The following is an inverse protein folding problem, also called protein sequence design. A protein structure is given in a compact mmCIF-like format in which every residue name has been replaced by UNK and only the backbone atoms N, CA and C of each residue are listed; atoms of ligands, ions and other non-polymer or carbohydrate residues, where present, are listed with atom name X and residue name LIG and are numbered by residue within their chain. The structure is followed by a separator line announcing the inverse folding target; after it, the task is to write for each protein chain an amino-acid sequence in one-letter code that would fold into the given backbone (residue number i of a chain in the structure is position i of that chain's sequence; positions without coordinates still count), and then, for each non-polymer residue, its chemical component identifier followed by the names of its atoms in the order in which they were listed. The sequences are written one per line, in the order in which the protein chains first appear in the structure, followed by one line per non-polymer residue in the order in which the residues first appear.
data_IF_545941076455
#
_entry.id   IF_545941076455
#
_cell.length_a   1.000
_cell.length_b   1.000
_cell.length_c   1.000
_cell.angle_alpha   90.00
_cell.angle_beta   90.00
_cell.angle_gamma   90.00
#
_symmetry.space_group_name_H-M   'P 1'
#
loop_
_entity.id
_entity.type
_entity.pdbx_description
1 polymer ?
#
# COMPACT_ATOMS: atom_id res chain seq x y z
N UNK A 1 2.21 -14.91 0.11
CA UNK A 1 3.02 -14.17 0.90
C UNK A 1 4.47 -13.93 0.52
N UNK A 2 5.06 -13.15 -0.34
CA UNK A 2 6.51 -13.07 -1.08
C UNK A 2 7.65 -13.90 -0.03
N UNK A 3 7.56 -13.57 0.83
CA UNK A 3 8.44 -14.46 1.55
C UNK A 3 8.61 -16.08 1.56
N UNK A 4 7.31 -16.68 1.64
CA UNK A 4 6.74 -17.78 1.63
C UNK A 4 7.75 -18.65 0.42
N UNK A 5 8.62 -18.03 -1.12
CA UNK A 5 9.24 -18.60 -2.10
C UNK A 5 10.05 -17.53 -2.06
N UNK A 6 11.80 -17.45 -1.18
CA UNK A 6 12.46 -16.40 -1.88
C UNK A 6 12.92 -16.61 -2.90
N UNK A 7 13.44 -17.80 -3.35
CA UNK A 7 14.28 -17.95 -4.89
C UNK A 7 12.93 -17.45 -5.79
N UNK A 8 11.76 -17.58 -5.93
CA UNK A 8 10.79 -17.28 -6.45
C UNK A 8 11.08 -15.46 -6.94
N UNK A 9 10.86 -14.88 -5.16
CA UNK A 9 11.17 -13.59 -5.05
C UNK A 9 12.77 -12.99 -5.63
N UNK A 10 13.21 -13.76 -5.18
CA UNK A 10 14.71 -13.45 -5.98
C UNK A 10 14.89 -13.09 -7.37
N UNK A 11 13.89 -14.09 -7.88
CA UNK A 11 14.08 -14.11 -9.16
C UNK A 11 13.37 -13.09 -10.04
N UNK A 12 11.95 -12.54 -9.10
CA UNK A 12 11.45 -11.48 -9.88
C UNK A 12 11.74 -10.35 -9.50
N UNK A 13 12.74 -9.95 -8.42
CA UNK A 13 13.69 -8.61 -8.05
C UNK A 13 14.69 -8.63 -9.25
N UNK A 14 15.05 -10.07 -9.57
CA UNK A 14 15.82 -9.76 -10.33
C UNK A 14 15.82 -9.37 -11.98
N UNK A 15 14.60 -9.79 -12.50
CA UNK A 15 14.33 -9.37 -13.59
C UNK A 15 13.46 -7.62 -13.46
N UNK A 16 13.09 -7.11 -12.46
CA UNK A 16 12.71 -6.28 -12.70
C UNK A 16 14.24 -5.09 -12.84
N UNK A 17 13.78 -3.99 -13.85
CA UNK A 17 14.90 -3.17 -14.00
C UNK A 17 15.19 -1.75 -12.68
N UNK A 18 16.62 -1.85 -12.40
CA UNK A 18 16.98 -0.70 -11.29
C UNK A 18 16.28 0.69 -11.51
N UNK A 19 15.20 0.87 -12.91
CA UNK A 19 14.71 2.24 -13.06
C UNK A 19 13.44 2.19 -12.31
N UNK A 20 12.56 0.98 -11.50
CA UNK A 20 11.25 0.68 -11.03
C UNK A 20 11.58 0.17 -9.46
N UNK A 21 10.46 0.83 -8.98
CA UNK A 21 10.37 1.36 -7.97
C UNK A 21 9.78 -0.57 -7.22
N UNK A 22 10.23 -0.90 -6.18
CA UNK A 22 9.71 -2.06 -6.09
C UNK A 22 9.21 -2.30 -4.79
N UNK A 23 7.68 -2.26 -4.46
CA UNK A 23 7.32 -2.27 -3.18
C UNK A 23 6.49 -3.52 -2.92
N UNK A 24 7.28 -4.46 -2.03
CA UNK A 24 6.56 -5.83 -1.07
C UNK A 24 5.44 -5.57 -0.31
N UNK A 25 4.55 -5.98 -0.34
CA UNK A 25 3.25 -6.20 0.89
C UNK A 25 3.24 -7.64 1.08
N UNK A 26 3.92 -7.85 2.81
CA UNK A 26 3.59 -9.22 3.35
C UNK A 26 3.56 -8.78 4.85
N UNK A 27 2.88 -9.93 4.87
CA UNK A 27 2.74 -10.03 6.88
C UNK A 27 3.53 -10.66 7.26
N UNK A 28 4.85 -10.35 6.60
CA UNK A 28 5.83 -11.21 7.14
C UNK A 28 6.27 -11.84 8.16
N UNK A 29 5.72 -13.32 7.67
CA UNK A 29 6.02 -14.84 8.62
C UNK A 29 7.28 -15.27 8.65
N UNK A 30 7.32 -15.89 9.89
CA UNK A 30 8.68 -16.59 9.89
C UNK A 30 7.98 -18.39 9.87
N UNK A 31 8.52 -18.97 8.32
CA UNK A 31 8.25 -20.19 7.83
C UNK A 31 8.53 -21.18 8.85
N UNK A 32 8.47 -22.61 8.39
CA UNK A 32 9.12 -23.51 9.40
C UNK A 32 10.37 -23.83 8.56
N UNK A 33 11.45 -24.33 9.03
CA UNK A 33 12.25 -24.68 8.42
C UNK A 33 13.46 -22.92 8.17
N UNK A 34 12.81 -21.51 8.67
CA UNK A 34 13.21 -19.53 8.32
C UNK A 34 13.23 -19.33 9.76
N UNK A 35 14.05 -18.68 9.87
CA UNK A 35 14.58 -17.81 10.60
C UNK A 35 14.17 -16.18 10.38
N UNK A 36 14.36 -15.47 11.72
CA UNK A 36 14.28 -13.97 11.36
C UNK A 36 15.32 -13.86 10.53
N UNK A 37 16.71 -14.05 11.34
CA UNK A 37 18.06 -13.89 10.93
C UNK A 37 18.04 -14.05 8.99
N UNK A 38 17.26 -15.08 8.37
CA UNK A 38 17.50 -15.61 6.92
C UNK A 38 16.22 -14.32 6.05
N UNK A 39 15.68 -13.48 6.96
CA UNK A 39 14.41 -12.23 6.49
C UNK A 39 15.47 -11.24 5.97
N UNK A 40 16.18 -11.12 7.68
CA UNK A 40 17.10 -10.12 7.53
C UNK A 40 18.34 -9.86 6.54
N UNK A 41 19.32 -10.87 6.06
CA UNK A 41 20.38 -11.36 4.80
C UNK A 41 19.49 -11.43 4.02
N UNK A 42 18.48 -11.46 3.44
CA UNK A 42 17.67 -11.60 2.12
C UNK A 42 17.21 -9.87 1.96
N UNK A 43 16.87 -9.33 2.97
CA UNK A 43 16.77 -7.83 2.44
C UNK A 43 17.97 -6.74 2.53
N UNK A 44 19.28 -7.82 3.50
CA UNK A 44 20.02 -6.71 2.76
C UNK A 44 20.45 -7.24 1.67
N UNK A 45 20.74 -8.42 1.69
CA UNK A 45 21.29 -8.73 -0.30
C UNK A 45 20.61 -8.21 -1.05
N UNK A 46 19.27 -7.63 -1.41
CA UNK A 46 18.40 -6.79 -1.82
C UNK A 46 18.42 -5.11 -1.53
N UNK A 47 18.83 -4.66 -0.80
CA UNK A 47 18.72 -3.06 -0.06
C UNK A 47 18.55 -2.46 -1.03
N UNK A 48 19.30 -2.37 -2.75
CA UNK A 48 19.57 -1.61 -3.47
C UNK A 48 18.21 -1.66 -4.54
N UNK A 49 17.95 -2.79 -4.85
CA UNK A 49 16.33 -3.43 -5.23
C UNK A 49 14.77 -3.16 -4.71
N UNK A 50 15.02 -3.62 -3.24
CA UNK A 50 13.80 -2.99 -2.80
C UNK A 50 13.37 -1.55 -2.41
N UNK A 51 12.29 -0.72 -2.61
CA UNK A 51 12.30 0.78 -2.38
C UNK A 51 11.37 0.75 -0.55
N UNK A 52 10.49 -0.33 -0.42
CA UNK A 52 9.97 -0.29 0.79
C UNK A 52 9.33 -1.70 0.73
N UNK A 53 9.27 -2.45 2.04
CA UNK A 53 8.22 -3.35 2.59
C UNK A 53 7.13 -3.03 3.53
N UNK A 54 5.91 -2.98 2.67
CA UNK A 54 4.83 -2.42 3.65
C UNK A 54 4.72 -4.05 4.39
N UNK A 55 4.73 -3.72 5.55
CA UNK A 55 4.52 -4.62 6.53
C UNK A 55 2.99 -5.17 7.59
N UNK A 56 1.80 -5.62 6.72
CA UNK A 56 0.59 -5.47 7.35
C UNK A 56 0.45 -6.00 8.86
N UNK A 57 0.10 -5.44 9.98
CA UNK A 57 0.00 -5.43 11.07
C UNK A 57 -1.62 -5.15 11.57
N UNK A 58 -2.25 -5.25 12.18
CA UNK A 58 -3.22 -4.47 12.58
C UNK A 58 -3.42 -5.15 13.70
N UNK A 59 -4.69 -4.30 14.68
CA UNK A 59 -5.27 -2.92 15.52
C UNK A 59 -5.10 -4.46 16.96
N UNK A 60 -5.41 -5.41 16.43
CA UNK A 60 -5.54 -6.87 17.13
C UNK A 60 -4.51 -7.73 16.60
N UNK A 61 -3.50 -8.20 17.82
CA UNK A 61 -2.16 -9.30 17.32
C UNK A 61 -2.65 -10.60 17.02
N UNK A 62 -1.83 -10.97 15.98
CA UNK A 62 -1.74 -12.42 15.13
C UNK A 62 -0.67 -13.21 15.81
N UNK A 63 -1.30 -14.61 16.45
CA UNK A 63 0.19 -15.40 16.78
C UNK A 63 1.25 -15.70 15.81
N UNK A 64 0.85 -15.24 14.71
CA UNK A 64 1.28 -16.08 13.11
C UNK A 64 2.44 -14.70 12.61
N UNK A 65 2.23 -14.14 13.23
CA UNK A 65 3.22 -12.65 13.10
C UNK A 65 4.85 -12.66 13.83
N UNK A 66 5.68 -12.10 12.73
CA UNK A 66 6.95 -12.31 13.52
C UNK A 66 7.12 -11.39 14.27
N UNK A 67 8.29 -10.65 15.03
CA UNK A 67 8.40 -9.83 16.16
C UNK A 67 8.19 -8.26 15.51
N UNK A 68 7.97 -7.40 15.89
CA UNK A 68 8.43 -5.86 16.06
C UNK A 68 9.36 -5.70 15.77
N UNK A 69 10.54 -6.25 16.50
CA UNK A 69 12.08 -5.91 16.83
C UNK A 69 12.65 -6.36 15.12
N UNK A 70 12.02 -7.33 13.90
CA UNK A 70 12.56 -7.78 13.04
C UNK A 70 12.08 -6.77 12.23
N UNK A 71 11.19 -6.14 12.36
CA UNK A 71 11.00 -4.83 11.53
C UNK A 71 12.30 -3.66 11.58
N UNK A 72 12.27 -3.35 12.66
CA UNK A 72 13.69 -2.42 12.88
C UNK A 72 14.88 -2.92 12.30
N UNK A 73 14.98 -4.10 12.52
CA UNK A 73 16.39 -4.99 11.83
C UNK A 73 16.53 -5.04 10.07
N UNK A 74 15.77 -4.68 9.35
CA UNK A 74 15.47 -4.79 7.57
C UNK A 74 16.47 -3.78 6.71
N UNK A 75 17.22 -4.12 6.62
CA UNK A 75 18.16 -3.22 5.55
C UNK A 75 17.55 -2.01 4.92
N UNK A 76 16.47 -2.53 4.69
CA UNK A 76 15.27 -1.72 3.60
C UNK A 76 14.24 -0.76 4.31
N UNK A 77 14.02 0.39 3.73
CA UNK A 77 12.79 1.22 4.27
C UNK A 77 11.79 -0.14 4.55
N UNK A 78 11.29 0.12 5.73
CA UNK A 78 9.93 -0.48 6.35
C UNK A 78 8.86 -0.05 6.90
N UNK A 79 7.27 -0.15 6.11
CA UNK A 79 6.23 0.44 7.12
C UNK A 79 5.30 -0.36 7.65
N UNK A 80 4.60 -0.01 8.29
CA UNK A 80 3.35 -1.34 8.79
C UNK A 80 2.13 -0.36 8.29
N UNK A 81 1.61 -1.47 7.65
CA UNK A 81 0.39 -1.27 7.06
C UNK A 81 -0.75 -2.02 7.65
N UNK A 82 -1.80 -1.03 8.41
CA UNK A 82 -2.95 -1.17 9.22
C UNK A 82 -4.74 -1.23 8.09
N UNK A 83 -5.25 -2.00 7.93
CA UNK A 83 -6.52 -1.74 7.59
C UNK A 83 -7.69 -1.50 8.95
N UNK A 84 -8.20 -0.89 8.36
CA UNK A 84 -9.42 0.10 9.64
C UNK A 84 -10.83 -0.18 9.24
N UNK A 85 -10.96 -0.97 9.49
CA UNK A 85 -12.69 -1.67 9.00
C UNK A 85 -13.71 -0.95 10.06
N UNK A 86 -15.11 -0.45 10.06
CA UNK A 86 -15.80 0.10 10.16
C UNK A 86 -16.54 0.18 11.51
N UNK A 87 -16.09 -0.89 12.35
CA UNK A 87 -16.01 -1.41 13.57
C UNK A 87 -14.43 -1.10 14.48
N UNK A 88 -13.06 -0.91 13.53
CA UNK A 88 -12.49 -0.50 14.48
C UNK A 88 -12.44 0.20 15.89
N UNK A 89 -11.10 0.02 17.24
CA UNK A 89 -11.68 0.09 18.14
C UNK A 89 -10.94 1.70 17.92
N UNK A 90 -11.36 2.81 17.91
CA UNK A 90 -10.88 4.29 17.81
C UNK A 90 -10.08 4.60 18.81
N UNK A 91 -9.99 4.05 20.36
CA UNK A 91 -9.33 4.27 21.64
C UNK A 91 -8.56 3.67 20.90
N UNK A 92 -7.95 2.59 20.10
CA UNK A 92 -6.79 1.85 20.60
C UNK A 92 -5.65 2.68 19.25
N UNK A 93 -6.42 3.59 18.42
CA UNK A 93 -5.29 3.89 17.30
C UNK A 93 -4.03 4.42 18.37
N UNK A 94 -3.70 5.49 19.24
CA UNK A 94 -2.47 6.02 19.53
C UNK A 94 -1.87 5.51 20.28
N UNK A 95 -2.30 3.95 20.81
CA UNK A 95 -1.81 2.53 21.36
C UNK A 95 -0.81 2.09 20.78
N UNK A 96 -1.55 1.66 19.09
CA UNK A 96 -1.25 1.30 17.92
C UNK A 96 0.30 1.79 17.66
N UNK A 97 0.23 3.34 17.41
CA UNK A 97 0.97 3.95 17.11
C UNK A 97 1.96 4.02 17.93
N UNK A 98 1.75 4.53 19.16
CA UNK A 98 2.73 4.35 20.35
C UNK A 98 4.05 2.79 20.33
N UNK A 99 3.28 1.80 19.96
CA UNK A 99 4.26 0.56 19.66
C UNK A 99 5.35 0.84 18.44
N UNK A 100 4.72 1.14 17.31
CA UNK A 100 5.55 1.77 16.21
C UNK A 100 6.55 3.19 16.45
N UNK A 101 5.99 3.90 17.24
CA UNK A 101 7.08 4.92 17.48
C UNK A 101 8.31 4.06 17.99
N UNK A 102 8.54 3.23 19.34
CA UNK A 102 8.93 2.76 19.71
C UNK A 102 10.55 2.55 19.02
N UNK A 103 10.41 1.68 17.55
CA UNK A 103 10.98 1.15 17.07
C UNK A 103 11.13 2.43 15.44
N UNK A 104 10.86 3.22 15.49
CA UNK A 104 10.84 4.64 14.48
C UNK A 104 10.17 3.78 13.12
N UNK A 105 9.21 3.16 13.13
CA UNK A 105 8.65 2.26 11.83
C UNK A 105 7.18 3.49 11.26
N UNK A 106 6.89 4.26 10.55
CA UNK A 106 6.07 4.59 9.91
C UNK A 106 4.57 3.81 9.94
N UNK A 107 3.27 4.43 10.02
CA UNK A 107 2.62 3.59 10.26
C UNK A 107 1.50 4.07 8.94
N UNK A 108 0.88 3.20 8.41
CA UNK A 108 -0.22 3.40 7.20
C UNK A 108 -1.03 3.15 7.15
N UNK A 109 -2.75 3.75 7.89
CA UNK A 109 -3.71 3.30 7.48
C UNK A 109 -4.03 3.30 7.17
N UNK A 110 -5.21 2.22 6.33
CA UNK A 110 -6.26 2.08 5.20
C UNK A 110 -7.09 1.70 5.48
N UNK A 111 -8.51 2.41 5.00
CA UNK A 111 -9.34 2.42 5.10
C UNK A 111 -10.01 1.08 4.17
N UNK A 112 -11.39 0.49 4.23
CA UNK A 112 -11.21 -0.78 4.13
C UNK A 112 -11.90 -0.48 2.59
N UNK A 113 -11.60 -0.50 1.43
CA UNK A 113 -11.46 -0.24 -0.17
C UNK A 113 -13.12 -0.30 -0.49
N UNK A 114 -13.66 -1.72 -0.27
CA UNK A 114 -15.23 -1.84 -0.56
C UNK A 114 -15.87 -0.63 -0.52
N UNK A 115 -15.74 -0.27 0.86
CA UNK A 115 -16.92 1.23 1.25
C UNK A 115 -16.33 2.47 0.21
N UNK A 116 -15.05 2.45 -0.21
CA UNK A 116 -14.72 3.54 -0.96
C UNK A 116 -15.42 3.98 -2.47
N UNK A 117 -15.89 5.06 -2.28
CA UNK A 117 -16.59 5.78 -3.54
C UNK A 117 -15.62 6.92 -3.49
N UNK A 118 -15.52 7.26 -5.43
CA UNK A 118 -15.52 8.51 -5.65
C UNK A 118 -16.15 10.02 -5.20
N UNK A 119 -17.45 9.91 -4.87
CA UNK A 119 -18.03 10.35 -3.63
C UNK A 119 -17.56 10.84 -2.45
N UNK A 120 -17.51 9.46 -1.79
CA UNK A 120 -16.52 9.84 -0.55
C UNK A 120 -14.88 9.70 -0.52
N UNK A 121 -13.95 9.69 -1.39
CA UNK A 121 -12.56 9.53 -1.68
C UNK A 121 -12.35 10.95 -1.15
N UNK A 122 -13.00 12.34 -1.72
CA UNK A 122 -12.47 13.35 -0.58
C UNK A 122 -13.13 14.05 0.29
N UNK A 123 -14.37 13.28 0.67
CA UNK A 123 -15.23 13.57 1.92
C UNK A 123 -14.22 13.27 3.27
N UNK A 124 -13.66 14.84 3.65
CA UNK A 124 -12.77 14.61 4.66
C UNK A 124 -13.66 15.25 6.27
N UNK A 125 -14.86 15.52 5.90
CA UNK A 125 -15.56 16.24 7.16
C UNK A 125 -16.37 15.43 7.70
N UNK A 126 -16.92 14.04 7.03
CA UNK A 126 -17.89 13.11 7.88
C UNK A 126 -17.08 11.93 8.07
N UNK A 127 -15.47 11.99 7.57
CA UNK A 127 -14.49 10.70 7.78
C UNK A 127 -14.23 10.72 9.45
N UNK A 128 -14.75 9.66 9.80
CA UNK A 128 -14.05 9.21 11.25
C UNK A 128 -12.67 8.89 11.43
N UNK A 129 -12.41 8.29 10.96
CA UNK A 129 -11.01 7.85 11.00
C UNK A 129 -9.84 8.66 11.03
N UNK A 130 -9.92 9.83 10.12
CA UNK A 130 -9.48 11.62 9.82
C UNK A 130 -9.51 11.93 11.19
N UNK A 131 -10.97 12.05 11.88
CA UNK A 131 -11.31 12.64 13.04
C UNK A 131 -10.75 12.00 14.52
N UNK A 132 -10.19 10.92 14.36
CA UNK A 132 -9.84 10.16 15.52
C UNK A 132 -8.10 10.31 15.08
N UNK A 133 -8.14 10.33 13.92
CA UNK A 133 -6.01 10.31 13.84
C UNK A 133 -5.60 11.94 14.78
N UNK A 134 -6.68 12.92 14.11
CA UNK A 134 -6.41 14.53 14.22
C UNK A 134 -6.48 14.93 15.94
N UNK A 135 -7.23 13.72 16.66
CA UNK A 135 -7.25 13.64 18.30
C UNK A 135 -5.48 13.93 18.40
N UNK A 136 -4.60 13.33 18.32
CA UNK A 136 -3.60 12.91 19.14
C UNK A 136 -2.45 12.95 17.89
N UNK A 137 -2.75 12.90 16.15
CA UNK A 137 -1.07 13.57 15.34
C UNK A 137 -1.86 14.71 14.55
N UNK A 138 -0.80 15.60 14.21
CA UNK A 138 -0.76 16.68 13.31
C UNK A 138 -0.76 16.42 12.00
N UNK A 139 -1.55 17.19 11.65
CA UNK A 139 -2.46 17.29 10.08
C UNK A 139 -1.07 17.51 9.17
N UNK A 140 -0.55 17.21 8.60
CA UNK A 140 0.77 17.73 6.94
C UNK A 140 0.16 17.81 5.57
N UNK A 141 -1.00 17.77 5.65
CA UNK A 141 -1.21 17.53 4.08
C UNK A 141 -2.04 16.40 2.98
N UNK A 142 -1.82 16.99 2.07
CA UNK A 142 -2.10 15.53 1.34
C UNK A 142 -1.02 15.34 -0.02
N UNK A 143 -1.18 14.34 0.17
CA UNK A 143 0.05 13.54 -0.76
C UNK A 143 -0.07 14.37 -2.12
N UNK A 144 1.01 14.36 -2.97
CA UNK A 144 0.92 14.77 -4.86
C UNK A 144 0.67 13.94 -5.60
N UNK A 145 -0.19 13.21 -5.16
CA UNK A 145 -0.62 12.03 -6.42
C UNK A 145 -2.09 13.23 -7.08
N UNK A 146 -2.34 12.35 -8.23
CA UNK A 146 -3.26 12.89 -9.18
C UNK A 146 -4.56 12.62 -8.21
N UNK A 147 -4.70 11.40 -7.28
CA UNK A 147 -6.26 11.25 -6.23
C UNK A 147 -5.87 11.72 -5.20
N UNK A 148 -4.59 12.04 -4.60
CA UNK A 148 -4.69 12.84 -3.50
C UNK A 148 -5.24 12.09 -2.09
N UNK A 149 -5.19 11.07 -2.63
CA UNK A 149 -5.87 9.94 -1.02
C UNK A 149 -5.28 9.67 -0.09
N UNK A 150 -4.14 9.73 -0.56
CA UNK A 150 -3.34 9.76 0.80
C UNK A 150 -3.02 11.23 1.98
N UNK A 151 -3.11 11.26 3.34
CA UNK A 151 -3.54 12.15 3.73
C UNK A 151 -2.01 11.98 5.03
N UNK A 152 -1.33 13.05 5.04
CA UNK A 152 -0.43 12.65 5.94
C UNK A 152 -0.20 13.06 7.28
N UNK A 153 0.40 12.85 8.48
CA UNK A 153 -0.04 13.14 9.88
C UNK A 153 1.57 13.08 10.20
N UNK A 154 1.65 13.58 11.62
CA UNK A 154 3.18 13.32 12.39
C UNK A 154 2.96 13.00 13.57
N UNK A 155 3.10 12.50 14.63
CA UNK A 155 2.91 11.89 15.59
C UNK A 155 4.35 12.06 16.43
N UNK A 156 4.72 12.46 17.26
CA UNK A 156 5.82 12.78 17.95
C UNK A 156 7.41 12.35 17.64
N UNK A 157 7.33 12.99 15.90
CA UNK A 157 8.34 12.97 14.42
C UNK A 157 7.58 11.69 14.43
N UNK A 158 7.22 10.33 13.93
CA UNK A 158 6.96 9.26 13.54
C UNK A 158 5.61 10.07 12.48
N UNK A 159 6.33 9.62 11.22
CA UNK A 159 5.23 9.34 10.14
C UNK A 159 3.88 8.97 10.17
N UNK A 160 3.16 9.30 9.75
CA UNK A 160 1.68 8.44 9.64
C UNK A 160 0.85 8.84 8.57
N UNK A 161 0.32 8.04 7.33
CA UNK A 161 -0.49 8.13 6.55
C UNK A 161 -1.74 7.38 6.61
N UNK A 162 -2.61 8.16 6.10
CA UNK A 162 -3.92 7.09 6.30
C UNK A 162 -4.48 7.41 4.43
N UNK A 163 -4.69 6.16 4.02
CA UNK A 163 -5.08 6.13 2.54
C UNK A 163 -6.33 5.50 2.53
N UNK A 164 -7.53 6.54 1.66
CA UNK A 164 -8.55 5.54 0.56
C UNK A 164 -8.44 5.54 -0.36
N UNK A 165 -8.46 4.15 -0.25
CA UNK A 165 -8.01 3.74 -2.02
C UNK A 165 -9.35 3.18 -2.52
N UNK A 166 -9.67 3.32 -3.52
CA UNK A 166 -10.86 2.76 -4.48
C UNK A 166 -10.40 1.68 -4.62
N UNK A 167 -11.69 1.00 -5.16
CA UNK A 167 -11.60 -0.80 -5.29
C UNK A 167 -11.57 -1.06 -6.73
N UNK A 168 -11.13 -0.01 -7.55
CA UNK A 168 -10.77 -0.07 -8.94
C UNK A 168 -9.78 0.44 -9.40
N UNK A 169 -8.59 0.50 -10.10
CA UNK A 169 -7.88 1.19 -10.88
C UNK A 169 -7.70 1.71 -11.93
N UNK A 170 -9.43 1.79 -12.57
CA UNK A 170 -9.20 2.34 -13.73
C UNK A 170 -10.72 3.47 -13.67
N UNK A 171 -10.85 4.51 -13.99
CA UNK A 171 -11.49 5.95 -13.96
C UNK A 171 -11.69 6.40 -15.19
N UNK A 172 -12.99 6.95 -15.47
CA UNK A 172 -13.08 8.00 -16.31
C UNK A 172 -12.98 9.10 -16.11
N UNK A 173 -12.33 10.08 -17.02
CA UNK A 173 -12.12 11.33 -17.08
C UNK A 173 -12.47 12.21 -18.15
N UNK A 174 -13.60 13.51 -18.27
CA UNK A 174 -13.47 13.96 -19.44
C UNK A 174 -12.67 15.05 -19.31
N UNK A 175 -11.77 15.20 -20.24
CA UNK A 175 -10.81 16.39 -20.57
C UNK A 175 -11.37 17.40 -21.17
N UNK A 176 -11.22 18.83 -20.71
CA UNK A 176 -11.70 19.80 -20.77
C UNK A 176 -11.21 20.47 -21.93
N UNK A 177 -10.13 20.48 -22.32
CA UNK A 177 -9.61 20.95 -23.58
C UNK A 177 -9.81 20.57 -24.43
N UNK A 178 -10.08 18.86 -25.07
CA UNK A 178 -10.40 18.40 -26.30
C UNK A 178 -11.81 17.79 -25.95
N UNK A 179 -12.67 17.99 -25.20
CA UNK A 179 -13.52 17.22 -24.38
C UNK A 179 -14.09 16.17 -24.53
N UNK A 180 -12.91 15.14 -24.92
CA UNK A 180 -12.74 13.78 -24.88
C UNK A 180 -12.86 13.25 -23.21
N UNK A 181 -13.43 11.56 -23.25
CA UNK A 181 -13.19 10.96 -22.43
C UNK A 181 -12.45 9.88 -22.44
N UNK A 182 -11.47 10.16 -21.23
CA UNK A 182 -10.02 9.18 -21.68
C UNK A 182 -10.52 7.79 -19.91
N UNK A 183 -10.18 6.67 -20.88
CA UNK A 183 -9.80 5.49 -19.60
C UNK A 183 -8.49 5.90 -18.67
N UNK A 184 -8.19 6.20 -17.44
CA UNK A 184 -7.10 6.52 -16.79
C UNK A 184 -6.95 5.30 -15.75
N UNK A 185 -5.66 4.63 -16.38
CA UNK A 185 -5.34 3.44 -15.26
C UNK A 185 -4.48 3.91 -14.66
N UNK A 186 -4.48 3.07 -13.25
CA UNK A 186 -3.26 3.98 -12.15
C UNK A 186 -2.57 2.51 -11.93
N UNK A 187 -3.47 0.76 -11.96
CA UNK A 187 -2.66 -0.28 -11.44
C UNK A 187 -2.75 -0.94 -12.41
N UNK A 188 -1.73 -1.56 -13.22
CA UNK A 188 -1.85 -3.04 -13.65
C UNK A 188 -1.82 -3.88 -12.39
N UNK A 189 -2.89 -5.13 -12.61
CA UNK A 189 -2.66 -5.95 -11.19
C UNK A 189 -2.14 -7.43 -11.99
N UNK A 190 -1.33 -8.21 -12.10
CA UNK A 190 -0.58 -9.38 -12.53
C UNK A 190 -1.09 -10.50 -11.57
N UNK A 191 -2.15 -11.51 -11.67
CA UNK A 191 -2.43 -12.52 -10.37
C UNK A 191 -1.26 -13.38 -11.10
N UNK A 192 -1.33 -14.26 -9.75
CA UNK A 192 -0.36 -15.92 -9.72
C UNK A 192 -0.32 -16.94 -10.45
N UNK A 193 -1.53 -16.53 -11.24
CA UNK A 193 -1.34 -17.84 -12.41
C UNK A 193 -1.20 -16.66 -14.05
N UNK A 194 -0.78 -15.38 -13.64
CA UNK A 194 -0.29 -14.25 -14.87
C UNK A 194 -1.25 -14.13 -15.49
N UNK A 195 -2.60 -14.09 -14.85
CA UNK A 195 -3.63 -13.28 -15.66
C UNK A 195 -3.32 -11.68 -15.69
N UNK A 196 -3.87 -10.79 -16.42
CA UNK A 196 -3.90 -9.33 -15.95
C UNK A 196 -4.75 -8.98 -16.13
N UNK A 197 -5.18 -8.04 -15.55
CA UNK A 197 -5.91 -7.11 -14.49
C UNK A 197 -6.06 -6.02 -14.64
N UNK A 198 -7.24 -5.06 -15.29
CA UNK A 198 -7.32 -3.45 -15.08
C UNK A 198 -8.12 -2.85 -13.17
N UNK A 199 -8.73 -3.76 -12.68
CA UNK A 199 -9.34 -3.79 -11.47
C UNK A 199 -8.29 -4.95 -10.56
N UNK A 200 -9.17 -4.51 -9.34
CA UNK A 200 -9.22 -5.53 -8.35
C UNK A 200 -10.33 -6.77 -8.21
N UNK A 201 -11.20 -6.48 -9.25
CA UNK A 201 -12.10 -7.69 -9.50
C UNK A 201 -11.60 -8.65 -10.20
N UNK A 202 -12.21 -9.53 -10.27
CA UNK A 202 -12.11 -11.04 -11.51
C UNK A 202 -11.89 -10.86 -12.57
N UNK A 203 -11.74 -9.55 -13.34
CA UNK A 203 -11.98 -9.66 -15.07
C UNK A 203 -11.01 -9.73 -15.25
N UNK A 204 -10.39 -11.05 -16.01
CA UNK A 204 -9.59 -10.86 -17.10
C UNK A 204 -9.24 -9.60 -17.74
N UNK A 205 -8.21 -9.10 -18.13
CA UNK A 205 -7.74 -7.92 -18.99
C UNK A 205 -7.69 -8.62 -20.32
N UNK A 206 -8.49 -8.78 -21.71
CA UNK A 206 -8.48 -8.74 -22.89
C UNK A 206 -7.59 -7.74 -24.05
N UNK A 207 -5.89 -8.46 -23.77
CA UNK A 207 -5.26 -7.49 -24.96
C UNK A 207 -5.74 -7.05 -25.41
N UNK A 208 -6.72 -8.06 -26.52
CA UNK A 208 -7.09 -7.49 -27.84
C UNK A 208 -8.33 -6.63 -28.16
N UNK A 209 -8.74 -6.93 -26.92
CA UNK A 209 -10.20 -5.85 -26.55
C UNK A 209 -9.97 -5.06 -26.09
N UNK A 210 -9.42 -5.10 -25.11
CA UNK A 210 -9.46 -3.99 -24.17
C UNK A 210 -8.47 -3.41 -24.19
N UNK A 211 -7.12 -3.29 -25.45
CA UNK A 211 -5.93 -2.36 -25.55
C UNK A 211 -6.87 -1.35 -26.80
N UNK A 212 -7.77 -1.43 -27.45
CA UNK A 212 -8.49 -0.71 -28.10
C UNK A 212 -9.20 0.82 -26.96
N UNK A 213 -9.42 0.02 -26.40
CA UNK A 213 -10.93 0.93 -24.85
C UNK A 213 -9.35 1.81 -24.37
N UNK A 214 -8.05 1.23 -24.20
CA UNK A 214 -7.02 1.52 -23.50
C UNK A 214 -6.44 3.18 -24.35
N UNK A 215 -6.18 2.40 -25.62
CA UNK A 215 -5.48 3.39 -26.76
C UNK A 215 -5.50 5.08 -26.22
N UNK A 216 -6.52 5.45 -25.76
CA UNK A 216 -6.68 6.68 -24.86
C UNK A 216 -6.19 7.29 -23.68
N UNK A 217 -5.52 5.94 -22.99
CA UNK A 217 -5.36 6.24 -21.60
C UNK A 217 -3.96 7.27 -21.41
N UNK A 218 -4.71 8.30 -20.35
CA UNK A 218 -3.22 8.76 -20.54
C UNK A 218 -2.56 8.37 -18.94
N UNK A 219 -1.03 7.87 -19.13
CA UNK A 219 -0.68 7.47 -18.20
C UNK A 219 0.55 8.61 -17.24
N UNK A 220 -0.10 8.91 -16.21
CA UNK A 220 0.58 9.70 -15.54
C UNK A 220 2.09 8.82 -14.58
N UNK A 221 3.22 8.65 -14.49
CA UNK A 221 3.94 8.10 -13.72
C UNK A 221 4.09 8.79 -12.48
N UNK A 222 4.09 7.75 -11.45
CA UNK A 222 3.83 8.84 -9.89
C UNK A 222 5.25 9.39 -9.95
N UNK A 223 5.93 10.69 -9.58
CA UNK A 223 6.59 11.44 -9.31
C UNK A 223 7.27 10.84 -7.88
#
# INVERSE_FOLDING_TARGET
EPFADREALQTLLDAVPNTHRVFINSTLPVFEGQTEEDIIAFTEHNKDKITCINVSRHLRHYVTESSDELLSKLAVPTRVNCVLYDDYPADKLEDYVERWLKYGIPVQFRYDYTETTLDNLYDTESDPIIADLEKFADYKGLDGCRMRCGFHYEYKGLELTYHKTLPYSTILEKDEEDGKTYAILYDLIIKQNGDIHSDWDDRVMDYNLDIEAYRNVKYEPYD
#
